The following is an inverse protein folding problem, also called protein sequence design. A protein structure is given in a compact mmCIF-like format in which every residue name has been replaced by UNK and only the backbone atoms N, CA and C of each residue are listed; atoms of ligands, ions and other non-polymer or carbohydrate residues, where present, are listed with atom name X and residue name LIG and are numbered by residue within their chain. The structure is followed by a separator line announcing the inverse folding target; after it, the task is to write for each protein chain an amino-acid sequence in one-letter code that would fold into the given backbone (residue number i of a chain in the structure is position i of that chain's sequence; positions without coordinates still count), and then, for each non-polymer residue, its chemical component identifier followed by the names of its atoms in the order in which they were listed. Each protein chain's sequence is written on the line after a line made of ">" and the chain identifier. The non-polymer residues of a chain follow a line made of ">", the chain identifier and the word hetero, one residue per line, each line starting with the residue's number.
data_IF_559751154449
#
_entry.id   IF_559751154449
#
_cell.length_a   1.000
_cell.length_b   1.000
_cell.length_c   1.000
_cell.angle_alpha   90.00
_cell.angle_beta   90.00
_cell.angle_gamma   90.00
#
_symmetry.space_group_name_H-M   'P 1'
#
loop_
_entity.id
_entity.type
_entity.pdbx_description
1 polymer ?
#
# COMPACT_ATOMS: atom_id res chain seq x y z
N UNK A 1 -0.95 -8.99 51.23
CA UNK A 1 -1.41 -7.72 51.68
C UNK A 1 -2.83 -7.35 50.58
N UNK A 2 -4.44 -7.32 51.48
CA UNK A 2 -5.27 -7.20 50.31
C UNK A 2 -5.19 -5.76 49.76
N UNK A 3 -5.64 -5.10 48.04
CA UNK A 3 -5.18 -4.09 47.53
C UNK A 3 -7.17 -3.58 48.27
N UNK A 4 -7.07 -2.34 48.24
CA UNK A 4 -8.26 -1.76 48.71
C UNK A 4 -9.64 -1.88 47.17
N UNK A 5 -10.89 -1.73 47.29
CA UNK A 5 -11.26 -1.29 46.17
C UNK A 5 -11.23 -0.31 45.75
N UNK A 6 -10.47 1.19 45.97
CA UNK A 6 -9.65 2.09 45.17
C UNK A 6 -8.58 1.44 44.61
N UNK A 7 -7.87 1.36 44.99
CA UNK A 7 -6.28 1.03 44.37
C UNK A 7 -6.54 -0.09 43.17
N UNK A 8 -7.82 -0.81 43.19
CA UNK A 8 -8.11 -2.24 42.11
C UNK A 8 -8.81 -1.43 41.12
N UNK A 9 -9.94 -0.18 41.41
CA UNK A 9 -10.14 0.43 40.17
C UNK A 9 -9.38 1.31 39.50
N UNK A 10 -8.67 2.23 40.53
CA UNK A 10 -6.97 2.69 39.37
C UNK A 10 -6.09 1.69 38.74
N UNK A 11 -6.14 1.13 39.43
CA UNK A 11 -4.78 -0.30 38.41
C UNK A 11 -5.83 -0.59 37.14
N UNK A 12 -7.17 -0.76 37.31
CA UNK A 12 -8.11 -1.37 36.01
C UNK A 12 -8.36 -0.30 35.50
N UNK A 13 -8.86 1.09 35.70
CA UNK A 13 -8.72 2.38 34.78
C UNK A 13 -7.08 2.57 34.07
N UNK A 14 -6.05 2.08 34.75
CA UNK A 14 -4.74 2.52 33.78
C UNK A 14 -4.09 1.48 33.19
N UNK A 15 -4.67 -0.17 33.32
CA UNK A 15 -4.35 -1.03 31.75
C UNK A 15 -5.34 -0.27 31.21
N UNK A 16 -6.28 -0.18 31.25
CA UNK A 16 -7.61 -0.11 30.30
C UNK A 16 -6.92 1.47 29.45
N UNK A 17 -6.13 2.30 29.94
CA UNK A 17 -6.07 3.89 29.24
C UNK A 17 -4.19 3.02 28.57
N UNK A 18 -3.69 1.99 28.86
CA UNK A 18 -2.06 1.68 28.14
C UNK A 18 -2.95 0.92 26.91
N UNK A 19 -4.16 0.06 26.62
CA UNK A 19 -4.56 -0.50 25.85
C UNK A 19 -5.04 0.08 24.88
N UNK A 20 -6.03 1.26 25.45
CA UNK A 20 -6.19 2.24 24.36
C UNK A 20 -4.82 3.29 23.68
N UNK A 21 -4.14 3.45 24.63
CA UNK A 21 -3.30 4.07 23.61
C UNK A 21 -1.96 2.72 22.69
N UNK A 22 -2.61 1.59 23.01
CA UNK A 22 -1.53 0.65 22.28
C UNK A 22 -2.45 0.66 20.43
N UNK A 23 -3.37 0.57 21.09
CA UNK A 23 -4.32 0.37 19.97
C UNK A 23 -4.49 1.27 18.85
N UNK A 24 -4.23 2.59 19.26
CA UNK A 24 -4.27 3.40 18.90
C UNK A 24 -2.91 4.05 17.85
N UNK A 25 -1.91 3.59 18.54
CA UNK A 25 -0.23 3.46 17.88
C UNK A 25 -0.19 2.82 16.94
N UNK A 26 -1.02 1.20 17.16
CA UNK A 26 -0.89 0.34 16.25
C UNK A 26 -1.60 0.40 14.94
N UNK A 27 -2.62 1.42 15.23
CA UNK A 27 -3.43 1.65 13.96
C UNK A 27 -3.46 3.58 13.30
N UNK A 28 -2.22 4.06 13.81
CA UNK A 28 -1.81 4.97 13.35
C UNK A 28 -1.52 4.38 11.67
N UNK A 29 -1.90 5.70 10.42
CA UNK A 29 -1.54 5.71 9.70
C UNK A 29 -0.88 7.06 9.08
N UNK A 30 0.33 7.00 8.86
CA UNK A 30 1.71 8.15 8.76
C UNK A 30 1.87 8.30 7.38
N UNK A 31 1.21 7.08 6.61
CA UNK A 31 1.74 6.96 4.79
C UNK A 31 0.49 7.63 4.38
N UNK A 32 0.77 8.24 3.46
CA UNK A 32 -0.39 8.83 2.00
C UNK A 32 0.08 8.71 1.03
N UNK A 33 -0.66 7.54 0.40
CA UNK A 33 -0.20 7.38 -1.26
C UNK A 33 -1.08 8.34 -2.13
N UNK A 34 -0.93 8.54 -3.12
CA UNK A 34 -1.37 9.03 -4.32
C UNK A 34 -1.03 8.29 -5.38
N UNK A 35 -1.83 7.27 -6.50
CA UNK A 35 -2.11 6.81 -7.29
C UNK A 35 -2.42 7.22 -8.51
N UNK A 36 -1.30 7.27 -10.12
CA UNK A 36 -1.92 7.71 -11.17
C UNK A 36 -1.96 6.68 -12.17
N UNK A 37 -3.45 6.42 -12.97
CA UNK A 37 -3.80 5.27 -13.95
C UNK A 37 -2.76 5.39 -14.91
N UNK A 38 -1.52 5.33 -15.51
CA UNK A 38 -1.10 5.49 -16.40
C UNK A 38 -0.71 4.41 -17.60
N UNK A 39 -1.81 3.19 -17.10
CA UNK A 39 -1.67 2.25 -18.10
C UNK A 39 -2.16 1.94 -19.19
N UNK A 40 -2.42 3.26 -19.90
CA UNK A 40 -3.40 3.52 -20.93
C UNK A 40 -5.56 3.57 -21.35
N UNK A 41 -5.51 2.88 -20.26
CA UNK A 41 -6.68 2.23 -20.42
C UNK A 41 -7.43 2.18 -18.93
N UNK A 42 -8.70 2.72 -18.97
CA UNK A 42 -9.71 2.51 -17.48
C UNK A 42 -9.18 0.89 -17.52
N UNK A 43 -9.05 1.38 -15.50
CA UNK A 43 -9.21 0.44 -14.76
C UNK A 43 -10.27 0.11 -13.80
N UNK A 44 -11.13 -1.17 -14.00
CA UNK A 44 -12.89 -0.93 -13.42
C UNK A 44 -12.54 -1.48 -12.23
N UNK A 45 -11.47 -1.97 -11.36
CA UNK A 45 -11.45 -2.14 -10.16
C UNK A 45 -9.92 -2.23 -9.83
N UNK A 46 -9.72 -1.75 -8.61
CA UNK A 46 -8.12 -1.61 -8.39
C UNK A 46 -7.95 -2.17 -7.49
N UNK A 47 -6.95 -2.69 -6.60
CA UNK A 47 -6.88 -3.06 -5.20
C UNK A 47 -5.35 -3.02 -5.12
N UNK A 48 -4.80 -2.33 -3.94
CA UNK A 48 -3.23 -1.95 -3.92
C UNK A 48 -3.38 -1.84 -2.30
N UNK A 49 -1.84 -2.86 -1.99
CA UNK A 49 -1.42 -3.20 -0.57
C UNK A 49 -3.10 -3.92 0.12
N UNK A 50 -3.92 -4.50 -0.03
CA UNK A 50 -4.86 -5.50 0.32
C UNK A 50 -5.94 -3.98 0.25
N UNK A 51 -5.49 -2.86 -0.63
CA UNK A 51 -7.05 -1.80 -0.25
C UNK A 51 -7.50 -1.94 -1.44
N UNK A 52 -8.97 -2.29 -1.15
CA UNK A 52 -9.56 -1.48 -2.54
C UNK A 52 -10.05 -0.11 -2.28
N UNK A 53 -9.99 0.02 -4.14
CA UNK A 53 -9.39 1.38 -4.44
C UNK A 53 -10.45 2.19 -5.13
N UNK A 54 -11.14 0.87 -6.14
CA UNK A 54 -12.62 1.13 -7.27
C UNK A 54 -11.98 1.17 -8.49
N UNK A 55 -13.01 2.36 -9.28
CA UNK A 55 -12.76 2.80 -10.54
C UNK A 55 -11.72 3.71 -10.72
N UNK A 56 -11.10 3.75 -11.78
CA UNK A 56 -9.76 4.64 -11.74
C UNK A 56 -9.56 4.91 -13.56
N UNK A 57 -10.19 6.02 -14.02
CA UNK A 57 -10.08 6.46 -15.37
C UNK A 57 -8.63 6.60 -15.88
N UNK A 58 -8.41 6.16 -17.13
CA UNK A 58 -7.04 6.80 -17.53
C UNK A 58 -6.66 7.86 -17.70
N UNK A 59 -5.51 8.38 -17.37
CA UNK A 59 -4.67 9.46 -16.96
C UNK A 59 -5.35 9.85 -15.84
N UNK A 60 -6.14 10.03 -15.07
CA UNK A 60 -6.33 10.10 -13.13
C UNK A 60 -5.78 9.56 -12.31
N UNK A 61 -6.00 10.36 -11.54
CA UNK A 61 -5.49 9.52 -10.08
C UNK A 61 -6.84 9.64 -8.67
N UNK A 62 -6.29 9.10 -7.96
CA UNK A 62 -6.61 8.75 -6.71
C UNK A 62 -6.73 10.56 -5.77
N UNK A 63 -7.46 10.88 -4.90
CA UNK A 63 -6.88 11.55 -3.50
C UNK A 63 -5.63 10.54 -3.18
N UNK A 64 -4.95 11.36 -2.40
CA UNK A 64 -4.11 10.37 -1.11
C UNK A 64 -5.04 9.72 -0.64
N UNK A 65 -4.21 8.42 -0.23
CA UNK A 65 -4.99 6.70 0.66
C UNK A 65 -3.97 6.68 1.70
N UNK A 66 -4.42 6.72 3.02
CA UNK A 66 -4.05 6.54 4.01
C UNK A 66 -3.82 4.99 3.94
N UNK A 67 -2.37 4.21 4.26
CA UNK A 67 -2.01 3.12 4.51
C UNK A 67 -1.17 3.14 5.96
N UNK A 68 -0.72 2.37 6.61
CA UNK A 68 -0.16 2.13 7.86
C UNK A 68 1.34 1.68 7.45
N UNK A 69 1.39 0.64 6.70
CA UNK A 69 3.20 0.64 5.69
C UNK A 69 2.50 0.24 4.45
N UNK A 70 4.10 0.31 3.52
CA UNK A 70 4.17 0.05 2.32
C UNK A 70 5.24 -0.46 1.90
N UNK A 71 5.13 -1.48 1.30
CA UNK A 71 6.68 -2.25 0.99
C UNK A 71 7.48 -1.61 -0.41
N UNK A 72 8.61 -1.48 0.26
CA UNK A 72 9.76 -1.08 -1.22
C UNK A 72 10.34 -2.25 -1.44
N UNK A 73 11.33 -2.46 -2.37
CA UNK A 73 12.16 -2.89 -2.86
C UNK A 73 13.44 -2.25 -3.54
N UNK A 74 14.75 -2.18 -3.15
CA UNK A 74 15.95 -0.78 -3.38
C UNK A 74 15.00 0.68 -3.81
N UNK A 75 13.80 0.72 -2.91
CA UNK A 75 13.75 2.19 -3.12
C UNK A 75 12.59 2.12 -3.96
N UNK A 76 11.88 0.75 -4.81
CA UNK A 76 10.83 1.37 -5.94
C UNK A 76 9.73 -0.05 -5.32
N UNK A 77 8.29 1.06 -5.32
CA UNK A 77 7.44 0.07 -4.24
C UNK A 77 7.09 -1.08 -4.53
N UNK A 78 6.99 -2.12 -4.27
CA UNK A 78 6.99 -3.46 -4.26
C UNK A 78 5.92 -3.95 -3.45
N UNK A 79 4.36 -3.54 -3.81
CA UNK A 79 3.37 -3.51 -3.47
C UNK A 79 2.35 -4.87 -4.07
N UNK A 80 1.72 -5.39 -3.49
CA UNK A 80 0.53 -6.13 -3.99
C UNK A 80 -0.48 -4.97 -4.62
N UNK A 81 -0.59 -5.15 -6.32
CA UNK A 81 -1.17 -4.88 -7.43
C UNK A 81 -2.52 -5.38 -8.10
N UNK A 82 -3.52 -5.31 -8.12
CA UNK A 82 -4.45 -6.53 -9.04
C UNK A 82 -5.33 -5.05 -9.25
N UNK A 83 -5.88 -5.81 -10.59
CA UNK A 83 -7.05 -4.66 -10.95
C UNK A 83 -7.75 -5.52 -12.20
N UNK A 84 -8.71 -4.67 -12.49
CA UNK A 84 -9.38 -5.14 -14.18
C UNK A 84 -9.54 -4.16 -15.13
N UNK A 85 -8.41 -4.62 -16.15
CA UNK A 85 -8.75 -3.84 -17.41
C UNK A 85 -9.35 -4.83 -18.45
N UNK A 86 -10.23 -3.93 -19.31
CA UNK A 86 -11.18 -4.42 -20.18
C UNK A 86 -11.63 -5.65 -20.15
N UNK A 87 -12.35 -6.03 -18.52
CA UNK A 87 -12.90 -7.23 -18.72
C UNK A 87 -11.92 -8.14 -18.32
N UNK A 88 -10.47 -7.78 -18.28
CA UNK A 88 -9.37 -9.13 -17.97
C UNK A 88 -8.84 -8.16 -16.63
N UNK A 89 -8.91 -9.72 -15.55
CA UNK A 89 -8.08 -9.60 -14.14
C UNK A 89 -6.44 -9.81 -14.54
N UNK A 90 -5.92 -8.48 -14.12
CA UNK A 90 -4.59 -8.44 -14.85
C UNK A 90 -3.78 -8.42 -13.06
N UNK A 91 -2.52 -9.36 -13.15
CA UNK A 91 -1.77 -9.77 -12.08
C UNK A 91 -0.61 -8.82 -12.06
N UNK A 92 -0.09 -8.75 -10.71
CA UNK A 92 0.80 -8.17 -10.71
C UNK A 92 2.55 -8.09 -11.06
N UNK A 93 3.06 -7.21 -11.49
CA UNK A 93 4.23 -8.16 -12.10
C UNK A 93 5.25 -8.47 -10.85
N UNK A 94 6.02 -9.60 -10.76
CA UNK A 94 6.68 -9.87 -9.98
C UNK A 94 8.30 -10.01 -10.57
N UNK A 95 9.13 -8.77 -10.27
CA UNK A 95 10.09 -8.59 -10.80
C UNK A 95 11.64 -8.54 -9.79
N UNK A 96 11.65 -9.06 -8.54
CA UNK A 96 12.27 -9.09 -7.58
C UNK A 96 12.39 -10.86 -6.90
N UNK A 97 13.58 -11.52 -7.55
CA UNK A 97 13.31 -12.61 -6.79
C UNK A 97 14.50 -12.79 -5.65
N UNK A 98 15.26 -12.28 -5.44
CA UNK A 98 16.14 -12.04 -4.75
C UNK A 98 16.08 -11.01 -3.42
N UNK A 99 14.96 -10.23 -3.39
CA UNK A 99 14.17 -9.44 -2.38
C UNK A 99 14.79 -8.84 -1.41
N UNK A 100 16.83 -8.49 -1.65
CA UNK A 100 17.60 -8.76 -0.82
C UNK A 100 17.40 -7.39 -0.36
N UNK A 101 16.82 -5.77 -0.80
CA UNK A 101 16.89 -4.52 -0.22
C UNK A 101 15.16 -4.28 0.17
N UNK A 102 14.88 -5.24 0.30
CA UNK A 102 13.02 -5.15 1.17
C UNK A 102 13.19 -4.22 2.17
N UNK A 103 12.48 -2.89 2.09
CA UNK A 103 12.09 -2.44 3.56
C UNK A 103 10.57 -2.05 3.74
N UNK A 104 10.10 -1.96 4.82
CA UNK A 104 8.35 -1.43 4.56
C UNK A 104 8.76 -0.03 5.63
N UNK A 105 8.07 0.92 4.75
CA UNK A 105 7.64 2.54 5.15
C UNK A 105 6.77 2.99 5.73
N UNK A 106 6.12 3.28 6.70
CA UNK A 106 5.69 3.53 7.87
C UNK A 106 4.80 5.14 7.46
N UNK A 107 5.57 5.73 7.14
CA UNK A 107 5.38 7.31 6.99
C UNK A 107 5.89 8.25 6.12
N UNK A 108 5.32 9.14 5.49
CA UNK A 108 5.76 10.15 4.34
C UNK A 108 4.38 10.01 3.67
N UNK A 109 4.77 10.88 2.66
CA UNK A 109 3.78 11.33 1.66
C UNK A 109 4.51 10.72 -0.04
N UNK A 110 3.66 9.42 -1.00
CA UNK A 110 4.55 9.02 -2.13
C UNK A 110 3.53 9.07 -2.84
N UNK A 111 3.79 9.51 -4.63
CA UNK A 111 3.05 9.43 -5.59
C UNK A 111 3.66 8.65 -6.36
N UNK A 112 2.62 7.59 -6.57
CA UNK A 112 3.29 6.58 -7.81
C UNK A 112 2.41 6.61 -9.06
N UNK A 113 2.98 6.19 -10.16
CA UNK A 113 2.10 5.69 -11.72
C UNK A 113 2.25 4.03 -11.45
N UNK A 114 0.49 4.17 -12.09
CA UNK A 114 0.09 2.14 -12.03
C UNK A 114 0.51 2.13 -13.92
N UNK A 115 1.48 1.41 -13.82
CA UNK A 115 1.45 1.32 -15.46
C UNK A 115 1.79 -0.06 -15.79
N UNK A 116 1.13 -0.80 -17.06
CA UNK A 116 0.99 -1.70 -17.07
C UNK A 116 2.72 -2.46 -17.96
N UNK A 117 3.08 -3.44 -18.53
CA UNK A 117 4.14 -4.37 -18.63
C UNK A 117 3.60 -5.41 -19.25
N UNK A 118 4.95 -6.35 -19.71
CA UNK A 118 4.81 -7.73 -20.05
C UNK A 118 5.79 -8.80 -19.15
N UNK A 119 4.82 -9.90 -18.63
CA UNK A 119 5.78 -10.46 -18.08
C UNK A 119 7.09 -11.30 -18.84
N UNK A 120 7.80 -12.70 -17.73
CA UNK A 120 8.35 -13.19 -18.83
C UNK A 120 7.45 -14.33 -19.88
N UNK A 121 6.01 -14.50 -19.44
CA UNK A 121 5.33 -15.57 -19.98
C UNK A 121 4.82 -14.84 -21.72
N UNK A 122 4.68 -13.67 -21.38
CA UNK A 122 3.69 -12.69 -22.33
C UNK A 122 2.83 -12.38 -21.87
N UNK A 123 2.33 -12.28 -20.87
CA UNK A 123 1.27 -12.02 -20.20
C UNK A 123 1.14 -10.57 -19.69
N UNK A 124 -0.07 -9.80 -19.57
CA UNK A 124 -0.21 -7.93 -19.09
C UNK A 124 -0.06 -7.80 -17.99
N UNK A 125 1.10 -7.43 -17.15
CA UNK A 125 0.88 -7.69 -16.24
C UNK A 125 1.31 -6.06 -16.04
N UNK A 126 0.73 -5.11 -14.22
CA UNK A 126 0.70 -4.34 -13.65
C UNK A 126 1.94 -4.08 -12.35
N UNK A 127 2.33 -2.65 -12.27
CA UNK A 127 3.26 -2.51 -11.20
C UNK A 127 3.08 -0.90 -11.06
N UNK A 128 3.90 -0.75 -9.97
CA UNK A 128 4.22 0.66 -9.46
C UNK A 128 5.22 1.49 -9.74
N UNK A 129 5.67 2.19 -10.15
CA UNK A 129 6.74 3.06 -10.21
C UNK A 129 6.74 4.68 -9.66
N UNK A 130 7.57 5.18 -9.00
CA UNK A 130 7.33 6.57 -8.53
C UNK A 130 7.00 7.31 -9.72
N UNK A 131 6.13 8.60 -8.85
CA UNK A 131 5.22 9.51 -10.33
C UNK A 131 6.75 10.13 -11.67
N UNK A 132 6.11 9.90 -12.19
CA UNK A 132 6.96 10.40 -13.70
C UNK A 132 8.75 9.73 -13.65
N UNK A 133 8.77 8.76 -13.35
CA UNK A 133 10.00 8.08 -12.79
C UNK A 133 9.98 6.53 -14.00
N UNK A 134 11.11 6.30 -14.41
CA UNK A 134 10.50 5.17 -15.12
C UNK A 134 11.98 4.00 -14.17
N UNK A 135 11.58 2.74 -14.43
CA UNK A 135 11.61 1.79 -13.90
C UNK A 135 13.05 1.13 -15.10
N UNK A 136 14.01 1.01 -14.24
CA UNK A 136 15.51 0.24 -14.70
C UNK A 136 15.20 -0.39 -16.20
N UNK A 137 14.18 -1.03 -16.64
CA UNK A 137 13.82 -1.72 -17.92
C UNK A 137 13.09 -1.15 -19.01
N UNK A 138 12.49 0.29 -18.46
CA UNK A 138 12.15 1.11 -19.35
C UNK A 138 12.68 1.97 -20.02
N UNK A 139 12.78 1.58 -21.56
CA UNK A 139 13.95 2.92 -22.89
C UNK A 139 13.48 3.97 -22.62
#
# INVERSE_FOLDING_TARGET
>A
MKLSKQRKTEILIFIILIVFGAIFYLNFKNLHVKFYNKTGENIDSLVIAGTFIGDLKNGSSTEYIDYKEFLFDSGIPYEQISGILNTKKIHELNWSDCGTERNKESKGSYVFDIKKGTDEDGKTCMFLVGHNQKIFWEE
#
